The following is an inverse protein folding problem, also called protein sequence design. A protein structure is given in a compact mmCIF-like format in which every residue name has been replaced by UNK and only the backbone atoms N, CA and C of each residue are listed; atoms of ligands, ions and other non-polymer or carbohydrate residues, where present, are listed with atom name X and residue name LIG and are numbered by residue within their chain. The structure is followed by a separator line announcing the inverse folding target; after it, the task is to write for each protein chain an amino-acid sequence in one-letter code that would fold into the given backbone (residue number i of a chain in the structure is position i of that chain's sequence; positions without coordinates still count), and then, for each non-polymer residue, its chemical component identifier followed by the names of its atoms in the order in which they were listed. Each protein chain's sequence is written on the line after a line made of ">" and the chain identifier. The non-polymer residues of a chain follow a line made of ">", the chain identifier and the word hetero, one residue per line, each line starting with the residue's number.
data_IF_740463607928
#
_entry.id   IF_740463607928
#
_cell.length_a   1.000
_cell.length_b   1.000
_cell.length_c   1.000
_cell.angle_alpha   90.00
_cell.angle_beta   90.00
_cell.angle_gamma   90.00
#
_symmetry.space_group_name_H-M   'P 1'
#
loop_
_entity.id
_entity.type
_entity.pdbx_description
1 polymer ?
#
# COMPACT_ATOMS: atom_id res chain seq x y z
N UNK A 1 -18.23 1.54 -14.81
CA UNK A 1 -18.08 1.18 -13.95
C UNK A 1 -16.79 1.20 -13.31
N UNK A 2 -16.19 1.68 -12.04
CA UNK A 2 -15.33 2.11 -11.22
C UNK A 2 -14.53 0.90 -11.51
N UNK A 3 -12.97 1.59 -11.34
CA UNK A 3 -12.19 1.14 -10.84
C UNK A 3 -11.65 -0.07 -9.53
N UNK A 4 -10.84 -0.97 -9.30
CA UNK A 4 -10.35 -1.12 -8.30
C UNK A 4 -9.62 0.00 -7.36
N UNK A 5 -10.24 0.04 -6.28
CA UNK A 5 -9.91 0.87 -4.93
C UNK A 5 -9.04 -0.19 -4.27
N UNK A 6 -7.56 0.19 -3.80
CA UNK A 6 -7.09 -0.53 -2.70
C UNK A 6 -6.24 0.79 -2.18
N UNK A 7 -6.05 0.01 -0.68
CA UNK A 7 -4.99 0.79 0.02
C UNK A 7 -4.20 -0.02 0.18
N UNK A 8 -2.40 0.19 -0.40
CA UNK A 8 -1.44 -0.35 -0.18
C UNK A 8 -0.83 0.34 1.18
N UNK A 9 -0.64 -0.82 1.71
CA UNK A 9 0.35 -1.28 3.17
C UNK A 9 1.96 -0.79 2.56
N UNK A 10 2.34 0.30 3.54
CA UNK A 10 4.16 0.20 3.46
C UNK A 10 4.94 -0.67 2.69
N UNK A 11 5.18 -1.92 3.39
CA UNK A 11 5.64 -2.98 2.72
C UNK A 11 5.53 -3.37 1.17
N UNK A 12 4.31 -2.75 1.02
CA UNK A 12 3.85 -3.60 -0.69
C UNK A 12 4.51 -2.10 -1.86
N UNK A 13 4.27 -1.04 -0.94
CA UNK A 13 5.14 0.18 -1.81
C UNK A 13 6.44 0.36 -1.71
N UNK A 14 6.85 -0.07 -0.83
CA UNK A 14 8.44 -0.24 -0.23
C UNK A 14 9.26 -1.38 -1.17
N UNK A 15 8.65 -2.62 -1.48
CA UNK A 15 8.89 -3.74 -1.85
C UNK A 15 8.86 -3.37 -3.68
N UNK A 16 7.68 -3.04 -4.08
CA UNK A 16 7.21 -2.22 -5.62
C UNK A 16 7.93 -1.21 -6.06
N UNK A 17 8.81 -0.57 -5.08
CA UNK A 17 9.67 0.58 -5.16
C UNK A 17 11.21 0.08 -5.40
N UNK A 18 11.34 -0.96 -4.59
CA UNK A 18 13.24 -1.74 -4.90
C UNK A 18 13.16 -2.47 -5.60
N UNK A 19 11.62 -3.31 -6.30
CA UNK A 19 11.87 -4.48 -7.03
C UNK A 19 10.43 -4.16 -7.93
N UNK A 20 10.72 -3.54 -9.02
CA UNK A 20 9.89 -3.17 -10.21
C UNK A 20 8.90 -4.64 -10.76
N UNK A 21 10.15 -5.57 -11.06
CA UNK A 21 9.70 -7.18 -11.44
C UNK A 21 9.03 -7.96 -10.62
N UNK A 22 8.77 -7.88 -9.62
CA UNK A 22 7.84 -8.24 -8.23
C UNK A 22 6.57 -7.77 -8.46
N UNK A 23 5.55 -9.17 -7.82
CA UNK A 23 4.06 -8.95 -7.92
C UNK A 23 3.87 -7.31 -6.86
N UNK A 24 4.77 -6.62 -6.17
CA UNK A 24 4.43 -5.91 -5.78
C UNK A 24 4.44 -4.43 -6.44
N UNK A 25 5.30 -4.86 -7.63
CA UNK A 25 5.88 -3.66 -8.38
C UNK A 25 4.87 -3.66 -9.27
N UNK A 26 4.38 -4.81 -9.93
CA UNK A 26 3.71 -4.76 -10.38
C UNK A 26 2.55 -4.00 -10.26
N UNK A 27 1.48 -3.97 -8.92
CA UNK A 27 0.75 -3.44 -8.59
C UNK A 27 0.78 -1.94 -8.34
N UNK A 28 2.40 -1.63 -8.11
CA UNK A 28 2.31 -0.40 -7.86
C UNK A 28 2.32 0.11 -9.54
N UNK A 29 3.32 -0.14 -10.46
CA UNK A 29 3.01 0.12 -11.61
C UNK A 29 1.78 0.27 -12.32
N UNK A 30 0.87 -0.36 -12.34
CA UNK A 30 -0.64 -0.51 -12.42
C UNK A 30 -1.01 0.76 -11.92
N UNK A 31 -1.14 1.07 -10.80
CA UNK A 31 -0.84 2.31 -10.46
C UNK A 31 -0.70 3.34 -11.11
N UNK A 32 0.14 3.84 -10.77
CA UNK A 32 0.81 4.72 -11.88
C UNK A 32 0.59 4.95 -13.39
N UNK A 33 0.50 3.57 -13.67
CA UNK A 33 -0.35 3.84 -14.83
C UNK A 33 -1.78 4.17 -15.21
N UNK A 34 -2.37 4.36 -14.21
CA UNK A 34 -4.09 4.84 -14.11
C UNK A 34 -4.93 3.81 -14.48
N UNK A 35 -4.59 2.50 -13.76
CA UNK A 35 -5.48 1.22 -14.24
C UNK A 35 -6.40 0.52 -12.64
N UNK A 36 -5.73 1.38 -11.50
CA UNK A 36 -5.98 0.91 -10.15
C UNK A 36 -5.72 2.09 -9.55
N UNK A 37 -6.81 2.65 -8.77
CA UNK A 37 -7.12 3.56 -7.70
C UNK A 37 -6.34 3.19 -6.26
N UNK A 38 -6.10 3.99 -5.99
CA UNK A 38 -4.87 3.83 -4.60
C UNK A 38 -5.25 4.99 -3.41
N UNK A 39 -5.80 4.49 -2.50
CA UNK A 39 -5.97 5.62 -1.38
C UNK A 39 -5.06 5.31 -0.05
N UNK A 40 -4.64 6.45 0.24
CA UNK A 40 -3.40 6.07 1.12
C UNK A 40 -3.77 7.69 2.21
N UNK A 41 -2.94 6.82 3.22
CA UNK A 41 -3.05 8.17 4.76
C UNK A 41 -1.79 8.62 4.96
N UNK A 42 -1.33 9.54 5.49
CA UNK A 42 -0.25 10.68 5.89
C UNK A 42 0.86 9.37 6.62
N UNK A 43 0.08 9.22 7.50
CA UNK A 43 0.23 7.75 8.41
C UNK A 43 1.58 6.60 7.50
N UNK A 44 1.01 6.34 6.55
CA UNK A 44 1.75 5.15 5.37
C UNK A 44 2.60 5.93 4.45
N UNK A 45 2.67 7.37 4.43
CA UNK A 45 3.71 7.80 3.98
C UNK A 45 5.20 8.43 4.19
N UNK A 46 4.77 8.46 5.96
CA UNK A 46 5.81 9.33 6.34
C UNK A 46 6.23 8.03 7.07
N UNK A 47 5.57 6.59 7.04
CA UNK A 47 6.52 5.26 7.18
C UNK A 47 7.39 4.98 6.01
N UNK A 48 6.84 5.00 4.78
CA UNK A 48 7.63 4.78 3.53
C UNK A 48 8.49 6.10 3.77
N UNK A 49 8.72 7.29 3.96
CA UNK A 49 9.80 8.04 4.09
C UNK A 49 10.79 7.92 4.85
N UNK A 50 10.10 7.07 5.92
CA UNK A 50 10.82 6.65 6.92
C UNK A 50 12.27 5.46 6.72
N UNK A 51 11.41 4.53 5.87
CA UNK A 51 12.08 3.52 5.51
C UNK A 51 12.59 3.18 4.49
N UNK A 52 12.49 4.03 3.90
CA UNK A 52 13.05 4.05 2.10
C UNK A 52 14.84 4.07 2.07
N UNK A 53 15.03 4.99 3.05
CA UNK A 53 16.97 5.16 3.42
C UNK A 53 17.05 3.29 3.37
N UNK A 54 16.23 2.26 4.62
CA UNK A 54 17.17 1.22 4.32
C UNK A 54 17.34 0.27 2.39
N UNK A 55 16.91 0.69 1.80
CA UNK A 55 17.25 0.28 0.69
C UNK A 55 18.17 1.15 -0.25
N UNK A 56 18.78 1.88 0.40
CA UNK A 56 19.81 2.83 -0.23
C UNK A 56 20.45 2.05 -1.07
N UNK A 57 21.28 0.40 -0.26
CA UNK A 57 21.72 -0.13 -1.48
C UNK A 57 21.38 -0.93 -2.58
N UNK A 58 20.49 -0.40 -2.60
CA UNK A 58 19.74 -0.98 -4.01
C UNK A 58 19.03 0.31 -5.09
N UNK A 59 18.53 1.37 -3.99
CA UNK A 59 17.74 2.37 -4.56
C UNK A 59 19.32 3.70 -4.87
N UNK A 60 20.26 3.69 -4.23
CA UNK A 60 21.44 5.08 -4.00
C UNK A 60 20.68 6.08 -4.20
N UNK A 61 19.11 6.18 -3.57
CA UNK A 61 18.61 7.68 -3.44
C UNK A 61 19.05 8.70 -2.23
N UNK A 62 19.10 9.78 -3.07
CA UNK A 62 19.41 10.63 -1.34
C UNK A 62 18.43 11.41 -0.76
N UNK A 63 18.08 12.11 0.06
CA UNK A 63 17.72 12.09 1.14
C UNK A 63 16.07 12.84 0.28
N UNK A 64 16.60 14.02 -0.70
CA UNK A 64 15.80 15.03 -1.49
C UNK A 64 15.16 14.04 -2.46
N UNK A 65 15.88 12.72 -2.96
CA UNK A 65 15.06 11.68 -4.30
C UNK A 65 14.38 11.19 -3.31
N UNK A 66 14.38 10.70 -2.32
CA UNK A 66 13.41 10.15 -1.27
C UNK A 66 12.12 10.79 -1.20
N UNK A 67 11.81 12.33 -0.68
CA UNK A 67 11.00 13.01 -0.37
C UNK A 67 10.11 13.35 -1.77
N UNK A 68 11.28 13.80 -2.54
CA UNK A 68 10.29 13.84 -4.40
C UNK A 68 9.46 12.65 -4.84
N UNK A 69 10.19 11.40 -4.41
CA UNK A 69 9.42 9.90 -5.02
C UNK A 69 8.36 9.81 -4.00
N UNK A 70 8.36 10.04 -2.74
CA UNK A 70 6.92 10.30 -1.64
C UNK A 70 6.56 10.89 -2.14
N UNK A 71 6.56 12.41 -2.31
CA UNK A 71 5.03 13.85 -2.71
C UNK A 71 4.73 13.26 -4.31
N UNK A 72 5.47 12.58 -4.83
CA UNK A 72 4.85 11.79 -5.98
C UNK A 72 3.71 11.04 -6.08
N UNK A 73 4.07 9.87 -4.73
CA UNK A 73 3.03 8.93 -4.65
C UNK A 73 1.90 9.41 -3.74
N UNK A 74 1.99 10.87 -2.61
CA UNK A 74 1.33 11.41 -2.43
C UNK A 74 0.11 12.52 -3.28
N UNK A 75 0.40 12.42 -4.40
CA UNK A 75 -0.20 13.65 -5.57
C UNK A 75 -0.82 12.57 -6.17
N UNK A 76 -0.54 11.44 -6.28
CA UNK A 76 -1.52 10.23 -7.64
C UNK A 76 -2.49 9.61 -6.38
N UNK A 77 -2.03 9.51 -5.15
CA UNK A 77 -3.30 8.45 -3.84
C UNK A 77 -4.14 9.57 -3.63
N UNK A 78 -5.54 9.11 -3.10
CA UNK A 78 -6.54 9.87 -2.62
C UNK A 78 -5.72 9.85 -0.93
N UNK A 79 -5.85 10.66 -0.61
CA UNK A 79 -5.47 10.58 1.09
C UNK A 79 -6.42 10.60 1.74
N UNK A 80 -6.59 10.05 2.97
CA UNK A 80 -7.89 10.23 4.30
C UNK A 80 -7.15 10.16 5.14
N UNK A 81 -7.75 10.56 6.31
CA UNK A 81 -7.26 10.64 7.56
C UNK A 81 -8.06 9.24 7.84
N UNK A 82 -6.91 8.82 9.03
CA UNK A 82 -7.27 7.43 9.36
C UNK A 82 -8.41 7.04 10.59
N UNK A 83 -9.00 6.71 10.24
CA UNK A 83 -10.51 6.57 11.54
C UNK A 83 -9.42 5.53 12.79
N UNK A 84 -9.67 6.42 13.92
CA UNK A 84 -8.94 5.73 15.15
C UNK A 84 -9.51 4.41 15.55
N UNK A 85 -9.11 3.81 15.56
CA UNK A 85 -9.07 1.93 15.74
C UNK A 85 -8.36 1.78 16.90
N UNK A 86 -8.70 0.48 18.07
CA UNK A 86 -7.87 -0.11 18.57
C UNK A 86 -8.72 -1.79 18.77
N UNK A 87 -8.43 -2.13 17.13
CA UNK A 87 -8.69 -3.72 17.34
C UNK A 87 -7.69 -4.68 18.39
N UNK A 88 -8.72 -5.08 18.92
CA UNK A 88 -7.96 -6.02 20.04
C UNK A 88 -6.90 -7.33 19.46
N UNK A 89 -7.36 -7.63 17.83
CA UNK A 89 -6.78 -8.52 17.66
C UNK A 89 -5.30 -8.44 16.91
N UNK A 90 -5.04 -6.90 16.52
CA UNK A 90 -3.47 -6.41 16.62
C UNK A 90 -2.92 -6.57 17.54
N UNK A 91 -1.57 -6.85 17.69
CA UNK A 91 -0.69 -6.70 18.64
C UNK A 91 0.16 -5.40 18.63
N UNK A 92 0.47 -5.44 17.12
CA UNK A 92 1.32 -4.13 16.96
C UNK A 92 0.84 -2.68 16.68
N UNK A 93 0.51 -1.85 17.74
CA UNK A 93 0.05 -0.65 17.77
C UNK A 93 0.48 0.38 16.31
N UNK A 94 1.46 0.40 15.23
CA UNK A 94 1.80 0.51 14.37
C UNK A 94 0.59 -0.13 13.38
N UNK A 95 0.05 -1.33 13.51
CA UNK A 95 -1.04 -1.87 12.35
C UNK A 95 -2.32 -0.93 12.50
N UNK A 96 -2.95 -0.17 13.62
CA UNK A 96 -3.77 0.42 14.27
C UNK A 96 -4.08 1.22 12.61
N UNK A 97 -3.35 2.31 12.75
CA UNK A 97 -3.70 3.46 11.71
C UNK A 97 -3.60 2.89 10.18
N UNK A 98 -3.20 1.56 9.90
CA UNK A 98 -3.01 1.24 8.99
C UNK A 98 -4.62 0.86 8.13
N UNK A 99 -5.06 -0.08 9.43
CA UNK A 99 -6.16 -0.68 9.92
C UNK A 99 -7.51 0.59 9.45
N UNK A 100 -7.27 1.62 10.61
CA UNK A 100 -8.05 2.69 10.27
C UNK A 100 -8.09 3.45 9.09
N UNK A 101 -6.96 2.95 8.40
CA UNK A 101 -6.87 3.78 6.87
C UNK A 101 -7.81 3.35 5.69
N UNK A 102 -7.95 2.07 6.25
CA UNK A 102 -8.89 0.99 5.36
C UNK A 102 -9.66 1.02 5.62
N UNK A 103 -10.27 1.40 6.66
CA UNK A 103 -11.78 1.94 7.51
C UNK A 103 -12.46 3.05 6.69
N UNK A 104 -11.34 3.97 7.03
CA UNK A 104 -11.86 5.65 6.20
C UNK A 104 -12.00 5.62 5.08
N UNK A 105 -11.87 4.62 4.16
CA UNK A 105 -12.03 4.65 2.80
C UNK A 105 -12.88 3.84 2.61
N UNK A 106 -13.02 3.93 1.38
CA UNK A 106 -14.23 3.06 0.27
C UNK A 106 -13.74 2.08 -0.34
N UNK A 107 -11.85 2.24 0.32
CA UNK A 107 -11.31 0.64 -0.49
C UNK A 107 -12.04 -0.68 -1.01
N UNK A 108 -11.76 -1.53 -1.83
CA UNK A 108 -12.21 -3.04 -1.79
C UNK A 108 -11.16 -3.90 -1.01
N UNK A 109 -9.84 -3.29 -0.83
CA UNK A 109 -9.36 -4.19 -0.35
C UNK A 109 -7.77 -3.20 0.73
N UNK A 110 -7.15 -3.70 1.16
CA UNK A 110 -6.05 -3.29 2.07
C UNK A 110 -5.19 -4.74 1.09
N UNK A 111 -3.89 -3.63 1.24
CA UNK A 111 -2.95 -5.04 -0.15
C UNK A 111 -1.60 -4.91 1.05
N UNK A 112 -1.79 -5.92 1.59
CA UNK A 112 -0.74 -5.86 2.72
C UNK A 112 -0.07 -7.67 2.57
N UNK A 113 1.58 -7.30 2.58
CA UNK A 113 2.43 -8.84 3.13
C UNK A 113 2.33 -8.96 5.15
N UNK A 114 1.88 -8.12 5.60
CA UNK A 114 1.97 -8.25 7.20
C UNK A 114 1.18 -9.28 7.50
N UNK A 115 1.56 -10.21 8.44
CA UNK A 115 1.24 -11.61 8.57
C UNK A 115 0.06 -10.91 9.70
N UNK A 116 0.25 -10.26 10.66
CA UNK A 116 -0.59 -9.45 11.75
C UNK A 116 -2.16 -8.89 11.11
N UNK A 117 -2.18 -8.38 10.20
CA UNK A 117 -2.90 -7.74 9.34
C UNK A 117 -3.70 -8.99 8.45
N UNK A 118 -3.01 -9.75 7.67
CA UNK A 118 -3.53 -10.43 7.38
C UNK A 118 -4.56 -11.83 8.30
N UNK A 119 -4.31 -11.78 8.86
CA UNK A 119 -4.54 -12.88 10.19
C UNK A 119 -6.11 -12.50 10.73
N UNK A 120 -6.59 -11.42 10.59
CA UNK A 120 -7.81 -11.24 10.56
C UNK A 120 -8.21 -10.37 9.30
N UNK A 121 -8.36 -11.28 8.30
CA UNK A 121 -8.56 -10.96 6.92
C UNK A 121 -10.32 -11.69 6.42
N UNK A 122 -10.89 -12.83 7.81
CA UNK A 122 -11.87 -13.07 7.90
C UNK A 122 -13.00 -11.92 8.35
N UNK A 123 -12.49 -10.96 9.14
CA UNK A 123 -13.23 -9.74 9.73
C UNK A 123 -12.92 -8.47 8.98
N UNK A 124 -12.30 -8.16 7.84
CA UNK A 124 -11.77 -7.15 7.11
C UNK A 124 -10.75 -7.39 5.65
N UNK A 125 -11.68 -6.50 4.68
CA UNK A 125 -11.06 -6.63 3.46
C UNK A 125 -9.29 -6.47 3.04
N UNK A 126 -8.86 -8.07 3.56
CA UNK A 126 -7.72 -7.60 3.63
C UNK A 126 -6.92 -8.76 2.99
N UNK A 127 -5.69 -8.61 2.34
CA UNK A 127 -5.82 -8.93 1.05
C UNK A 127 -4.05 -9.12 0.83
N UNK A 128 -3.12 -10.80 0.34
CA UNK A 128 -2.49 -10.57 -0.20
C UNK A 128 -1.51 -9.72 -1.21
N UNK A 129 -0.48 -9.33 -1.62
CA UNK A 129 -0.19 -8.75 -3.03
C UNK A 129 -0.25 -10.14 -4.30
N UNK A 130 -0.19 -11.14 -3.85
CA UNK A 130 -0.03 -12.24 -4.94
C UNK A 130 -1.60 -12.60 -5.12
N UNK A 131 -2.37 -13.02 -4.03
CA UNK A 131 -3.86 -13.12 -4.56
C UNK A 131 -4.46 -12.08 -5.42
N UNK A 132 -3.89 -10.84 -4.44
CA UNK A 132 -5.02 -9.90 -5.16
C UNK A 132 -4.54 -9.33 -7.07
N UNK A 133 -2.94 -9.80 -7.03
CA UNK A 133 -3.02 -9.82 -8.69
C UNK A 133 -3.19 -10.93 -9.06
N UNK A 134 -3.29 -11.92 -8.76
CA UNK A 134 -3.90 -13.43 -9.63
C UNK A 134 -5.51 -12.87 -9.89
N UNK A 135 -6.49 -12.44 -8.72
CA UNK A 135 -7.38 -11.75 -8.91
C UNK A 135 -7.95 -11.06 -10.36
N UNK A 136 -7.17 -9.92 -9.43
CA UNK A 136 -7.63 -8.50 -10.39
C UNK A 136 -6.46 -8.39 -11.80
N UNK A 137 -5.15 -8.30 -11.00
CA UNK A 137 -3.98 -7.79 -11.72
C UNK A 137 -4.20 -8.41 -13.41
N UNK A 138 -4.09 -9.64 -13.74
CA UNK A 138 -3.84 -10.51 -15.14
C UNK A 138 -4.84 -10.07 -15.88
N UNK A 139 -6.65 -10.70 -15.53
CA UNK A 139 -7.60 -10.66 -16.08
C UNK A 139 -8.22 -8.71 -16.34
N UNK A 140 -7.47 -8.32 -15.59
CA UNK A 140 -8.47 -6.50 -15.26
C UNK A 140 -7.43 -5.86 -15.75
N UNK A 141 -6.35 -5.65 -15.27
CA UNK A 141 -5.52 -4.31 -15.29
C UNK A 141 -4.15 -4.87 -16.17
N UNK A 142 -3.79 -6.18 -16.04
CA UNK A 142 -2.36 -6.28 -16.85
C UNK A 142 -3.00 -6.64 -18.74
N UNK A 143 -4.18 -5.87 -19.24
CA UNK A 143 -4.31 -5.73 -20.32
C UNK A 143 -4.73 -4.39 -20.89
#
# INVERSE_FOLDING_TARGET
>A
MSQICVVLDTNVLLSGTAYPNSIPGKIVSAWRSGYLDVILSQYILDELQRVLPRLNHRLGWSSLEIRDFVDSLAFLADLVEPIKVSEPLLRDKADQPVLGTLLASRANYLVTGDKDLLAISAIYSIITPADFWQTYGEQEIAH
#
